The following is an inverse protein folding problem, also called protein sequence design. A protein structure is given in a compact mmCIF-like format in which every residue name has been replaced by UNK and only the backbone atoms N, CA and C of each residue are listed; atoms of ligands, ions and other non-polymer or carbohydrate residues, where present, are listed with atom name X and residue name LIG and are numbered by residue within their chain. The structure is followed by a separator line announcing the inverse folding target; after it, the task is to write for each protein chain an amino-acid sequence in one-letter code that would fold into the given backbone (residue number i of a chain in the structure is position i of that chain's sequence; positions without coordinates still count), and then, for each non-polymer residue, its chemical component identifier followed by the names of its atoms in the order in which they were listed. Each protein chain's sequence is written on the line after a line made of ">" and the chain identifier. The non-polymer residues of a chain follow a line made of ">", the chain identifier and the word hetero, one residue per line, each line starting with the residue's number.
data_IF_575881037133
#
_entry.id   IF_575881037133
#
_cell.length_a   1.000
_cell.length_b   1.000
_cell.length_c   1.000
_cell.angle_alpha   90.00
_cell.angle_beta   90.00
_cell.angle_gamma   90.00
#
_symmetry.space_group_name_H-M   'P 1'
#
loop_
_entity.id
_entity.type
_entity.pdbx_description
1 polymer ?
#
# COMPACT_ATOMS: atom_id res chain seq x y z
N UNK A 1 6.93 -3.15 7.27
CA UNK A 1 5.63 -3.37 6.47
C UNK A 1 4.67 -4.05 6.22
N UNK A 2 3.55 -3.68 6.75
CA UNK A 2 2.47 -5.04 6.97
C UNK A 2 1.37 -4.54 5.43
N UNK A 3 1.35 -5.52 5.03
CA UNK A 3 0.28 -5.37 3.75
C UNK A 3 -0.73 -6.59 3.95
N UNK A 4 -2.11 -5.89 3.85
CA UNK A 4 -3.32 -6.99 3.87
C UNK A 4 -4.56 -6.26 2.69
N UNK A 5 -5.00 -7.15 2.51
CA UNK A 5 -6.57 -6.89 1.50
C UNK A 5 -7.53 -6.32 2.39
N UNK A 6 -7.85 -5.28 2.42
CA UNK A 6 -8.95 -4.29 3.22
C UNK A 6 -10.49 -4.58 3.07
N UNK A 7 -10.43 -4.46 1.31
CA UNK A 7 -12.22 -4.37 1.24
C UNK A 7 -11.71 -4.43 -0.34
N UNK A 8 -13.32 -4.64 -1.35
CA UNK A 8 -12.97 -4.30 -2.92
C UNK A 8 -14.17 -3.37 -3.09
N UNK A 9 -14.07 -2.24 -3.47
CA UNK A 9 -14.60 -1.25 -4.30
C UNK A 9 -15.01 -1.79 -5.97
N UNK A 10 -15.89 -1.54 -6.01
CA UNK A 10 -16.61 -1.34 -7.80
C UNK A 10 -15.53 -2.62 -8.35
N UNK A 11 -14.84 -4.05 -7.51
CA UNK A 11 -14.52 -5.04 -8.31
C UNK A 11 -12.69 -4.88 -8.29
N UNK A 12 -12.24 -3.67 -7.87
CA UNK A 12 -10.68 -3.38 -7.72
C UNK A 12 -10.89 -3.35 -5.81
N UNK A 13 -9.69 -4.54 -5.96
CA UNK A 13 -9.12 -4.45 -4.41
C UNK A 13 -8.56 -3.19 -3.58
N UNK A 14 -8.78 -2.95 -2.50
CA UNK A 14 -8.14 -1.66 -1.73
C UNK A 14 -7.10 -2.97 -0.71
N UNK A 15 -6.05 -2.15 -0.78
CA UNK A 15 -4.51 -2.65 0.01
C UNK A 15 -4.84 -1.96 1.13
N UNK A 16 -4.62 -1.95 2.49
CA UNK A 16 -3.94 -1.28 3.63
C UNK A 16 -2.57 -1.79 3.82
N UNK A 17 -1.59 -0.77 4.02
CA UNK A 17 -0.43 -0.69 4.30
C UNK A 17 -0.19 -0.08 5.49
N UNK A 18 0.49 -0.69 6.50
CA UNK A 18 0.94 -0.49 7.83
C UNK A 18 2.98 -0.29 7.37
N UNK A 19 3.01 1.14 7.60
CA UNK A 19 4.27 1.25 7.63
C UNK A 19 5.00 1.02 8.74
N UNK A 20 6.64 1.42 8.77
CA UNK A 20 7.39 1.21 10.16
C UNK A 20 6.94 2.46 11.41
N UNK A 21 6.13 3.82 10.78
CA UNK A 21 5.93 4.97 11.10
C UNK A 21 4.22 5.04 11.95
N UNK A 22 4.09 3.80 11.91
CA UNK A 22 2.65 3.73 12.08
C UNK A 22 1.41 4.61 11.76
N UNK A 23 1.98 4.91 10.22
CA UNK A 23 1.16 5.60 9.10
C UNK A 23 0.31 4.37 8.40
N UNK A 24 -0.59 4.67 8.20
CA UNK A 24 -1.88 3.84 7.51
C UNK A 24 -1.91 4.42 6.13
N UNK A 25 -1.63 3.53 5.09
CA UNK A 25 -1.83 4.26 3.78
C UNK A 25 -2.92 3.26 2.92
N UNK A 26 -4.01 3.27 2.26
CA UNK A 26 -4.67 2.58 1.89
C UNK A 26 -4.41 2.99 0.05
N UNK A 27 -3.98 1.88 -0.80
CA UNK A 27 -3.40 1.97 -2.05
C UNK A 27 -5.16 1.20 -3.13
N UNK A 28 -5.67 1.57 -3.57
CA UNK A 28 -6.91 0.94 -4.30
C UNK A 28 -5.97 0.65 -5.81
N UNK A 29 -5.85 -0.61 -6.23
CA UNK A 29 -5.69 -0.94 -7.63
C UNK A 29 -6.50 -1.37 -8.46
N UNK A 30 -6.17 -1.45 -9.54
CA UNK A 30 -7.01 -2.45 -10.63
C UNK A 30 -7.56 -3.79 -10.61
N UNK A 31 -8.59 -3.98 -11.00
CA UNK A 31 -8.42 -5.75 -10.66
C UNK A 31 -7.33 -6.80 -11.59
N UNK A 32 -6.75 -6.45 -12.71
CA UNK A 32 -5.61 -6.92 -12.87
C UNK A 32 -4.04 -6.81 -12.24
N UNK A 33 -4.36 -5.96 -11.49
CA UNK A 33 -3.05 -5.75 -10.68
C UNK A 33 -2.74 -6.35 -9.26
N UNK A 34 -1.98 -7.80 -9.41
CA UNK A 34 -1.42 -9.06 -9.17
C UNK A 34 -0.97 -8.31 -7.77
N UNK A 35 -1.18 -9.34 -6.82
CA UNK A 35 -0.90 -9.08 -5.17
C UNK A 35 1.13 -9.16 -5.47
N UNK A 36 1.75 -9.62 -6.45
CA UNK A 36 3.04 -9.82 -6.75
C UNK A 36 3.44 -8.69 -6.92
N UNK A 37 2.89 -8.04 -8.14
CA UNK A 37 2.86 -6.24 -8.63
C UNK A 37 3.13 -5.40 -7.53
N UNK A 38 1.78 -5.47 -6.34
CA UNK A 38 1.97 -4.79 -5.12
C UNK A 38 3.05 -4.61 -4.57
N UNK A 39 3.19 -5.96 -3.90
CA UNK A 39 4.68 -6.26 -3.34
C UNK A 39 5.97 -5.73 -4.02
N UNK A 40 5.59 -5.71 -5.32
CA UNK A 40 7.08 -5.24 -6.31
C UNK A 40 7.25 -3.76 -5.72
N UNK A 41 5.78 -3.27 -6.16
CA UNK A 41 6.06 -1.38 -6.28
C UNK A 41 6.24 -1.00 -5.14
N UNK A 42 5.48 -1.75 -3.78
CA UNK A 42 5.81 -1.54 -2.63
C UNK A 42 7.11 -1.35 -1.46
N UNK A 43 7.98 -2.02 -2.52
CA UNK A 43 9.41 -2.81 -2.06
C UNK A 43 10.43 -1.56 -2.65
N UNK A 44 9.54 -1.01 -3.71
CA UNK A 44 10.64 -0.01 -5.00
C UNK A 44 10.33 1.65 -3.72
N UNK A 45 8.99 1.45 -3.10
CA UNK A 45 8.48 2.33 -2.55
C UNK A 45 8.81 2.71 -1.12
N UNK A 46 9.53 2.00 -0.51
CA UNK A 46 9.20 1.20 0.78
C UNK A 46 10.57 2.99 1.55
N UNK A 47 11.55 2.77 0.98
CA UNK A 47 12.55 4.06 1.50
C UNK A 47 11.94 5.52 1.45
N UNK A 48 10.82 5.80 -0.15
CA UNK A 48 10.85 7.19 -0.19
C UNK A 48 9.54 7.35 1.22
N UNK A 49 8.69 5.88 1.43
CA UNK A 49 7.69 6.09 2.57
C UNK A 49 8.03 6.31 3.77
N UNK A 50 9.23 5.52 4.08
CA UNK A 50 9.59 5.54 5.48
C UNK A 50 10.16 6.75 5.67
N UNK A 51 10.84 7.66 4.73
CA UNK A 51 10.95 9.03 5.14
C UNK A 51 10.45 10.33 4.45
N UNK A 52 9.00 9.73 4.50
CA UNK A 52 8.24 10.63 3.80
C UNK A 52 7.81 11.87 5.26
N UNK A 53 8.42 12.28 5.21
CA UNK A 53 8.32 13.91 6.10
C UNK A 53 7.22 14.66 6.23
N UNK A 54 5.92 13.50 6.44
CA UNK A 54 4.89 14.60 6.56
C UNK A 54 4.67 15.48 7.80
N UNK A 55 5.16 16.30 7.54
CA UNK A 55 4.86 17.72 8.55
C UNK A 55 3.13 17.60 9.12
N UNK A 56 2.82 17.26 10.51
CA UNK A 56 1.63 17.72 10.85
C UNK A 56 0.79 19.46 10.23
#
# INVERSE_FOLDING_TARGET
>A
MIIYEQSFENGNPIYEIITKTFKTISVKCDENFSKNELYTLLSLLESDVDNLNVSY
#
